data_IF_087358152406
#
_entry.id   IF_087358152406
#
_cell.length_a   1.000
_cell.length_b   1.000
_cell.length_c   1.000
_cell.angle_alpha   90.00
_cell.angle_beta   90.00
_cell.angle_gamma   90.00
#
_symmetry.space_group_name_H-M   'P 1'
#
loop_
_entity.id
_entity.type
_entity.pdbx_description
1 polymer ?
#
# COMPACT_ATOMS: atom_id res chain seq x y z
N UNK A 1 -18.89 -15.42 -16.09
CA UNK A 1 -17.55 -15.71 -15.23
C UNK A 1 -17.66 -15.30 -13.76
N UNK A 2 -17.61 -16.33 -12.98
CA UNK A 2 -18.07 -15.61 -11.55
C UNK A 2 -16.73 -15.00 -10.98
N UNK A 3 -16.71 -13.48 -10.38
CA UNK A 3 -16.20 -12.65 -10.21
C UNK A 3 -15.35 -13.66 -8.40
N UNK A 4 -15.44 -14.94 -8.44
CA UNK A 4 -14.99 -15.56 -7.13
C UNK A 4 -13.17 -16.87 -7.56
N UNK A 5 -13.13 -16.11 -9.03
CA UNK A 5 -12.16 -17.00 -9.23
C UNK A 5 -10.40 -15.88 -9.45
N UNK A 6 -11.17 -14.92 -9.77
CA UNK A 6 -10.19 -13.55 -10.06
C UNK A 6 -9.52 -13.27 -8.74
N UNK A 7 -8.33 -12.97 -7.72
CA UNK A 7 -7.37 -12.47 -7.01
C UNK A 7 -6.49 -13.41 -6.26
N UNK A 8 -5.81 -12.78 -5.04
CA UNK A 8 -5.02 -13.68 -4.58
C UNK A 8 -5.81 -14.38 -2.92
N UNK A 9 -5.42 -15.65 -2.84
CA UNK A 9 -5.68 -16.47 -1.83
C UNK A 9 -5.04 -15.77 -0.33
N UNK A 10 -5.64 -14.66 0.32
CA UNK A 10 -4.96 -14.32 1.68
C UNK A 10 -6.28 -14.76 3.06
N UNK A 11 -5.83 -15.85 3.73
CA UNK A 11 -6.36 -16.79 4.82
C UNK A 11 -8.05 -17.46 4.38
N UNK A 12 -8.18 -17.91 3.11
CA UNK A 12 -8.94 -18.35 2.50
C UNK A 12 -10.23 -17.52 2.28
N UNK A 13 -9.29 -16.25 2.05
CA UNK A 13 -10.64 -15.70 0.93
C UNK A 13 -9.66 -15.03 0.01
N UNK A 14 -10.77 -15.02 -0.85
CA UNK A 14 -10.00 -14.40 -2.47
C UNK A 14 -10.06 -12.63 -2.36
N UNK A 15 -8.96 -12.20 -2.10
CA UNK A 15 -8.62 -11.05 -2.08
C UNK A 15 -8.21 -10.41 -3.83
N UNK A 16 -9.18 -9.70 -4.86
CA UNK A 16 -9.02 -9.53 -5.80
C UNK A 16 -8.57 -7.78 -5.45
N UNK A 17 -9.52 -6.76 -5.47
CA UNK A 17 -9.38 -5.39 -4.57
C UNK A 17 -8.97 -5.45 -3.35
N UNK A 18 -7.89 -3.81 -3.57
CA UNK A 18 -8.03 -3.47 -2.08
C UNK A 18 -8.35 -1.87 -2.56
N UNK A 19 -9.23 -0.80 -1.77
CA UNK A 19 -9.92 0.50 -1.87
C UNK A 19 -9.69 1.60 -1.29
N UNK A 20 -8.62 2.44 -1.15
CA UNK A 20 -9.06 3.31 -0.38
C UNK A 20 -9.01 4.70 -0.52
N UNK A 21 -9.97 5.75 -0.35
CA UNK A 21 -10.53 7.04 -1.14
C UNK A 21 -10.32 6.50 -2.47
N UNK A 22 -9.35 7.48 -3.30
CA UNK A 22 -9.59 7.05 -4.53
C UNK A 22 -8.49 6.44 -5.56
N UNK A 23 -7.47 5.81 -3.99
CA UNK A 23 -6.54 4.51 -4.81
C UNK A 23 -7.03 3.46 -5.28
N UNK A 24 -6.72 2.59 -5.80
CA UNK A 24 -7.54 1.00 -5.67
C UNK A 24 -6.05 0.13 -6.21
N UNK A 25 -5.84 -0.60 -5.54
CA UNK A 25 -5.17 -1.68 -5.99
C UNK A 25 -6.06 -3.03 -6.42
N UNK A 26 -5.26 -3.14 -7.59
CA UNK A 26 -5.93 -4.66 -8.04
C UNK A 26 -4.68 -5.88 -8.08
N UNK A 27 -5.46 -7.17 -7.61
CA UNK A 27 -4.40 -8.22 -7.69
C UNK A 27 -4.85 -9.69 -8.83
N UNK A 28 -4.38 -10.05 -8.73
CA UNK A 28 -4.31 -11.57 -9.67
C UNK A 28 -3.37 -12.53 -9.93
N UNK A 29 -3.33 -13.54 -9.69
CA UNK A 29 -2.24 -14.38 -9.67
C UNK A 29 -2.03 -14.86 -11.19
N UNK A 30 -2.67 -14.01 -12.33
CA UNK A 30 -2.06 -14.28 -13.78
C UNK A 30 -2.44 -13.05 -14.46
N UNK A 31 -1.33 -13.02 -15.43
CA UNK A 31 -1.17 -11.08 -16.06
C UNK A 31 -2.59 -11.27 -17.41
N UNK A 32 -3.27 -12.28 -17.25
CA UNK A 32 -4.54 -12.61 -18.56
C UNK A 32 -5.68 -11.93 -16.83
N UNK A 33 -5.77 -12.36 -16.13
CA UNK A 33 -7.34 -12.41 -14.56
C UNK A 33 -6.91 -11.04 -14.86
N UNK A 34 -5.28 -10.33 -14.24
CA UNK A 34 -5.20 -9.01 -13.87
C UNK A 34 -5.89 -7.96 -15.34
N UNK A 35 -5.85 -8.49 -16.58
CA UNK A 35 -6.23 -7.72 -17.98
C UNK A 35 -8.02 -7.50 -17.63
N UNK A 36 -8.00 -9.03 -17.44
CA UNK A 36 -9.21 -9.05 -17.47
C UNK A 36 -10.52 -8.52 -16.19
N UNK A 37 -9.93 -8.28 -15.24
CA UNK A 37 -10.37 -7.23 -13.64
C UNK A 37 -10.23 -5.97 -14.46
N UNK A 38 -8.70 -5.36 -14.67
CA UNK A 38 -8.91 -4.25 -14.91
C UNK A 38 -9.59 -3.52 -15.69
N UNK A 39 -10.16 -4.20 -17.23
CA UNK A 39 -10.86 -4.05 -18.19
C UNK A 39 -11.91 -3.60 -17.57
N UNK A 40 -12.74 -4.69 -16.32
CA UNK A 40 -13.83 -5.04 -15.79
C UNK A 40 -14.04 -3.11 -14.98
N UNK A 41 -13.03 -3.16 -14.06
CA UNK A 41 -13.00 -2.09 -13.06
C UNK A 41 -13.20 -0.77 -13.59
N UNK A 42 -12.44 -0.73 -15.01
CA UNK A 42 -12.02 0.14 -16.01
C UNK A 42 -13.72 0.81 -16.33
N UNK A 43 -14.38 -0.31 -17.31
CA UNK A 43 -15.39 -0.34 -17.89
C UNK A 43 -16.86 0.23 -16.91
N UNK A 44 -16.84 -0.42 -15.55
CA UNK A 44 -17.56 0.29 -14.30
C UNK A 44 -17.49 1.53 -14.10
N UNK A 45 -16.23 1.88 -14.11
CA UNK A 45 -15.53 3.34 -13.18
C UNK A 45 -16.26 4.16 -14.66
N UNK A 46 -16.30 3.84 -15.84
CA UNK A 46 -16.47 5.03 -17.13
C UNK A 46 -18.10 5.34 -17.11
N UNK A 47 -19.05 3.90 -16.63
CA UNK A 47 -20.61 4.11 -16.78
C UNK A 47 -20.66 5.42 -15.18
N UNK A 48 -19.82 4.85 -14.16
CA UNK A 48 -20.03 6.17 -13.16
C UNK A 48 -19.36 7.50 -13.60
N UNK A 49 -18.87 7.88 -14.38
CA UNK A 49 -18.25 8.85 -14.93
C UNK A 49 -17.28 9.02 -14.42
N UNK A 50 -16.04 7.89 -13.95
CA UNK A 50 -14.49 7.92 -13.32
C UNK A 50 -13.95 8.21 -14.34
N UNK A 51 -12.55 8.36 -14.93
CA UNK A 51 -11.87 7.85 -15.88
C UNK A 51 -10.49 7.38 -14.91
N UNK A 52 -9.86 6.20 -15.29
CA UNK A 52 -8.84 5.33 -14.89
C UNK A 52 -7.32 6.44 -15.35
N UNK A 53 -6.43 6.81 -14.93
CA UNK A 53 -5.22 7.88 -14.79
C UNK A 53 -4.22 6.71 -14.88
N UNK A 54 -4.26 6.48 -16.28
CA UNK A 54 -3.00 5.80 -16.65
C UNK A 54 -1.53 6.04 -16.52
N UNK A 55 -1.53 7.43 -16.04
CA UNK A 55 0.21 8.06 -15.95
C UNK A 55 0.23 7.77 -14.09
N UNK A 56 -0.77 7.34 -13.43
CA UNK A 56 -0.61 7.39 -11.90
C UNK A 56 -0.88 5.90 -11.60
N UNK A 57 -0.94 5.04 -12.25
CA UNK A 57 -1.79 3.60 -12.62
C UNK A 57 0.06 3.20 -13.00
N UNK A 58 0.31 1.87 -11.96
CA UNK A 58 1.26 1.20 -11.57
C UNK A 58 1.29 -0.04 -11.58
N UNK A 59 1.80 -1.48 -12.42
CA UNK A 59 2.26 -2.10 -12.05
C UNK A 59 3.64 -2.60 -11.70
N UNK A 60 3.46 -3.74 -10.81
CA UNK A 60 4.32 -4.70 -10.02
C UNK A 60 3.85 -6.43 -10.00
N UNK A 61 4.74 -7.07 -10.38
CA UNK A 61 4.85 -8.40 -10.75
C UNK A 61 6.19 -9.13 -9.69
N UNK A 62 5.44 -10.18 -9.46
CA UNK A 62 7.26 -11.07 -8.93
C UNK A 62 8.04 -11.64 -9.87
N UNK A 63 7.24 -11.61 -11.19
CA UNK A 63 7.94 -12.34 -12.37
C UNK A 63 8.56 -11.11 -13.69
N UNK A 64 9.36 -10.95 -14.33
CA UNK A 64 9.67 -10.26 -15.16
C UNK A 64 8.60 -9.98 -16.25
N UNK A 65 7.73 -8.28 -16.16
CA UNK A 65 7.02 -8.59 -17.14
C UNK A 65 7.78 -7.62 -18.31
N UNK A 66 7.71 -7.59 -18.86
CA UNK A 66 8.08 -6.59 -20.56
C UNK A 66 7.94 -5.25 -21.03
N UNK A 67 6.14 -5.48 -21.01
CA UNK A 67 5.99 -4.09 -20.96
C UNK A 67 4.17 -4.71 -20.40
N UNK A 68 3.65 -3.61 -20.05
CA UNK A 68 2.21 -3.53 -20.19
C UNK A 68 1.43 -2.35 -21.32
N UNK A 69 0.79 -2.52 -21.50
CA UNK A 69 -0.28 -1.54 -21.98
C UNK A 69 -1.46 -1.39 -21.98
N UNK A 70 -2.31 0.18 -21.42
CA UNK A 70 -3.74 0.01 -21.48
C UNK A 70 -3.98 1.10 -22.63
N UNK A 71 -5.14 1.07 -23.42
CA UNK A 71 -5.42 2.03 -24.33
C UNK A 71 -4.38 2.95 -25.25
N UNK A 72 -3.71 2.22 -25.45
CA UNK A 72 -2.18 2.25 -26.15
C UNK A 72 -1.22 2.69 -25.25
N UNK A 73 -1.19 3.74 -23.92
CA UNK A 73 -0.39 3.65 -23.09
C UNK A 73 0.46 2.71 -22.12
N UNK A 74 1.87 2.62 -22.43
CA UNK A 74 2.18 2.00 -21.29
C UNK A 74 2.46 2.13 -19.83
N UNK A 75 2.08 1.08 -19.43
CA UNK A 75 2.14 1.27 -17.82
C UNK A 75 3.72 1.26 -17.15
N UNK A 76 3.84 2.15 -16.01
CA UNK A 76 5.44 2.50 -14.93
C UNK A 76 5.17 0.70 -14.47
N UNK A 77 6.27 0.09 -14.94
CA UNK A 77 6.30 -1.12 -14.06
C UNK A 77 7.46 -0.94 -13.00
N UNK A 78 6.94 -1.26 -11.65
CA UNK A 78 8.15 -0.98 -10.32
C UNK A 78 8.16 -2.21 -9.54
N UNK A 79 9.33 -2.26 -8.92
CA UNK A 79 9.50 -3.36 -8.22
C UNK A 79 8.78 -3.31 -6.55
N UNK A 80 8.86 -1.90 -6.26
CA UNK A 80 8.21 -1.47 -4.88
C UNK A 80 6.92 -0.49 -5.11
N UNK A 81 6.19 -0.57 -4.17
CA UNK A 81 4.90 0.83 -4.14
C UNK A 81 4.72 1.06 -2.55
N UNK A 82 4.20 2.33 -2.09
CA UNK A 82 3.67 2.50 -0.59
C UNK A 82 2.36 3.03 -1.20
N UNK A 83 1.61 1.74 -0.33
CA UNK A 83 0.35 1.78 0.03
C UNK A 83 -0.52 1.73 1.19
N UNK A 84 -1.10 2.78 1.88
CA UNK A 84 -1.99 3.28 3.09
C UNK A 84 -0.53 3.42 4.17
N UNK A 85 1.07 3.82 3.78
CA UNK A 85 1.71 4.28 4.20
C UNK A 85 3.03 3.30 4.49
N UNK A 86 2.15 1.87 4.08
CA UNK A 86 3.01 0.28 3.94
C UNK A 86 3.84 0.30 2.47
N UNK A 87 5.48 0.22 2.49
CA UNK A 87 5.90 -0.27 1.28
C UNK A 87 5.85 -1.88 1.10
N UNK A 88 5.49 -1.85 0.30
CA UNK A 88 4.93 -3.32 -0.48
C UNK A 88 6.24 -3.61 -1.83
N UNK A 89 6.68 -4.65 -1.73
CA UNK A 89 8.07 -5.16 -2.78
C UNK A 89 7.54 -6.25 -3.45
N UNK A 90 7.65 -6.64 -4.51
CA UNK A 90 7.39 -7.49 -5.63
C UNK A 90 8.03 -9.11 -5.10
N UNK A 91 9.05 -8.80 -4.55
CA UNK A 91 9.53 -10.17 -4.01
C UNK A 91 8.87 -10.63 -2.62
N UNK A 92 8.36 -9.88 -2.38
CA UNK A 92 7.81 -9.95 -0.51
C UNK A 92 8.50 -9.83 0.19
N UNK A 93 9.56 -9.23 0.25
CA UNK A 93 10.67 -8.95 1.47
C UNK A 93 10.10 -7.29 2.32
N UNK A 94 9.66 -7.85 3.35
CA UNK A 94 9.07 -6.70 4.28
C UNK A 94 10.24 -6.24 4.91
N UNK A 95 11.30 -6.47 5.10
CA UNK A 95 12.60 -6.20 5.88
C UNK A 95 12.78 -4.94 5.88
N UNK A 96 12.70 -4.14 4.37
CA UNK A 96 13.06 -2.78 4.34
C UNK A 96 11.66 -1.79 4.88
N UNK A 97 10.50 -2.61 4.53
CA UNK A 97 9.30 -1.77 5.67
C UNK A 97 9.26 -1.46 6.97
N UNK A 98 10.01 -2.85 7.37
CA UNK A 98 10.28 -2.88 8.91
C UNK A 98 11.56 -1.80 9.49
N UNK A 99 12.57 -1.69 9.03
CA UNK A 99 13.50 -0.60 8.90
C UNK A 99 13.12 0.64 9.10
N UNK A 100 12.47 0.85 7.91
CA UNK A 100 11.61 2.10 7.35
C UNK A 100 10.36 2.63 8.66
N UNK A 101 10.10 1.50 9.33
CA UNK A 101 9.44 1.74 10.28
C UNK A 101 9.79 2.15 11.69
N UNK A 102 10.83 1.50 11.59
CA UNK A 102 11.92 2.13 13.02
C UNK A 102 12.88 3.14 12.90
N UNK A 103 12.97 3.37 11.78
CA UNK A 103 13.36 4.66 11.57
C UNK A 103 12.44 6.18 11.87
N UNK A 104 11.21 5.84 11.14
CA UNK A 104 10.11 6.62 11.70
C UNK A 104 9.35 6.72 12.75
N UNK A 105 9.79 5.94 13.44
CA UNK A 105 9.52 5.80 15.17
C UNK A 105 10.96 6.29 15.83
N UNK A 106 11.63 6.47 15.33
CA UNK A 106 13.43 6.91 15.80
C UNK A 106 13.07 8.29 15.84
N UNK A 107 13.24 8.85 14.67
CA UNK A 107 13.02 10.21 14.22
C UNK A 107 11.87 10.56 15.04
N UNK A 108 10.00 10.21 15.48
CA UNK A 108 9.10 10.74 16.06
C UNK A 108 9.75 11.37 17.42
N UNK A 109 10.57 10.00 18.28
CA UNK A 109 11.01 10.21 19.40
C UNK A 109 12.27 11.06 19.46
N UNK A 110 13.18 11.18 18.58
CA UNK A 110 14.52 12.43 18.48
C UNK A 110 13.65 13.75 18.32
N UNK A 111 12.61 13.95 17.81
CA UNK A 111 11.22 14.78 17.19
C UNK A 111 11.03 15.33 18.83
N UNK A 112 10.72 14.64 19.04
CA UNK A 112 10.05 14.39 20.68
C UNK A 112 11.28 15.27 22.06
N UNK A 113 12.15 14.77 22.01
CA UNK A 113 13.23 14.71 22.81
C UNK A 113 12.97 15.61 23.66
N UNK A 114 13.06 17.50 23.54
CA UNK A 114 13.11 18.49 24.33
C UNK A 114 11.77 18.26 24.84
N UNK A 115 10.95 18.02 24.51
CA UNK A 115 9.46 17.95 25.79
C UNK A 115 9.55 16.54 26.49
N UNK A 116 10.15 15.38 25.91
CA UNK A 116 10.25 13.98 27.13
C UNK A 116 11.35 14.27 28.39
N UNK A 117 12.62 15.43 27.76
CA UNK A 117 13.54 15.93 28.83
C UNK A 117 12.98 17.18 29.91
N UNK A 118 11.61 17.53 29.30
CA UNK A 118 11.16 18.56 30.43
C UNK A 118 11.01 18.01 31.44
N UNK A 119 11.10 18.91 32.64
CA UNK A 119 10.75 18.42 34.24
C UNK A 119 9.45 19.28 34.05
N UNK A 120 8.93 19.73 33.89
CA UNK A 120 7.32 20.78 33.90
C UNK A 120 6.62 19.90 33.21
N UNK A 121 6.54 18.79 32.40
CA UNK A 121 5.61 17.71 32.12
C UNK A 121 5.73 16.25 32.83
N UNK A 122 4.50 16.05 33.07
CA UNK A 122 4.43 14.73 34.15
C UNK A 122 4.60 13.55 33.62
N UNK A 123 5.41 12.82 33.94
CA UNK A 123 4.80 11.27 33.37
C UNK A 123 3.92 10.54 32.68
N UNK A 124 2.82 10.75 33.27
CA UNK A 124 1.72 10.11 32.60
C UNK A 124 1.21 10.97 31.13
N UNK A 125 1.60 12.33 31.16
CA UNK A 125 1.87 12.79 30.27
C UNK A 125 2.44 12.74 29.13
N UNK A 126 3.83 12.27 29.47
CA UNK A 126 4.64 12.27 28.54
C UNK A 126 4.33 10.89 28.12
N UNK A 127 3.68 9.20 28.43
CA UNK A 127 3.27 8.29 28.34
C UNK A 127 2.41 8.42 27.57
N UNK A 128 1.30 9.55 27.49
CA UNK A 128 0.63 9.36 26.90
C UNK A 128 1.11 9.73 25.13
N UNK A 129 2.02 11.08 25.40
CA UNK A 129 2.44 11.62 24.08
C UNK A 129 3.11 10.78 23.25
N UNK A 130 3.82 9.61 24.04
CA UNK A 130 4.48 8.30 23.19
C UNK A 130 3.80 7.68 22.69
N UNK A 131 2.29 7.19 23.57
CA UNK A 131 1.66 6.52 22.82
C UNK A 131 0.79 7.25 21.61
N UNK A 132 0.57 8.36 21.44
CA UNK A 132 -0.08 8.93 20.58
C UNK A 132 0.40 8.95 19.30
N UNK A 133 1.96 9.31 19.38
CA UNK A 133 2.55 10.01 18.14
C UNK A 133 3.94 9.27 18.14
N UNK A 134 4.33 8.14 18.65
CA UNK A 134 5.42 7.33 18.58
C UNK A 134 4.99 5.98 18.11
N UNK A 135 4.23 5.44 19.14
CA UNK A 135 3.69 4.18 18.57
C UNK A 135 2.64 3.47 17.11
N UNK A 136 2.37 4.85 17.01
CA UNK A 136 1.31 4.69 15.25
C UNK A 136 2.43 4.67 14.27
N UNK A 137 3.47 5.06 14.37
CA UNK A 137 4.94 5.57 13.21
C UNK A 137 5.05 4.52 13.09
N UNK A 138 5.81 3.60 14.89
CA UNK A 138 6.87 2.10 14.63
C UNK A 138 5.92 0.67 14.29
N UNK A 139 4.49 1.38 14.56
CA UNK A 139 3.64 -0.06 14.58
C UNK A 139 3.81 -0.72 13.11
N UNK A 140 4.42 -1.98 12.97
CA UNK A 140 4.52 -2.92 12.25
C UNK A 140 3.61 -3.80 12.66
N UNK A 141 3.01 -3.92 11.36
CA UNK A 141 1.44 -4.91 11.52
C UNK A 141 1.52 -6.54 11.75
N UNK A 142 1.66 -6.86 13.36
CA UNK A 142 1.57 -8.03 13.45
C UNK A 142 0.46 -8.93 13.13
#
# INVERSE_FOLDING_TARGET
MDEAQAGIKIARRNIYNLRYADDSTLMAESEEDLKSLLMKVKEESEKAGLKLNTHKSKIMASSSITSWQIDGATMETVTDFIFLGSKITADGDCSHEIKRHLLLGRKAVTNLDSTLKSRDITLPAKVCLVKAMVFPVGHVWM
#
